data_IF_787970379020
#
_entry.id   IF_787970379020
#
_cell.length_a   1.000
_cell.length_b   1.000
_cell.length_c   1.000
_cell.angle_alpha   90.00
_cell.angle_beta   90.00
_cell.angle_gamma   90.00
#
_symmetry.space_group_name_H-M   'P 1'
#
loop_
_entity.id
_entity.type
_entity.pdbx_description
1 polymer ?
#
# COMPACT_ATOMS: atom_id res chain seq x y z
N UNK A 1 -15.53 -10.36 -2.21
CA UNK A 1 -14.64 -9.40 -1.63
C UNK A 1 -13.49 -10.12 -2.56
N UNK A 2 -13.35 -8.82 -3.96
CA UNK A 2 -12.27 -9.96 -4.87
C UNK A 2 -10.55 -9.30 -4.31
N UNK A 3 -10.27 -10.22 -3.89
CA UNK A 3 -8.71 -10.78 -3.85
C UNK A 3 -7.93 -10.60 -4.68
N UNK A 4 -8.61 -10.75 -6.22
CA UNK A 4 -7.37 -10.80 -7.02
C UNK A 4 -7.25 -8.89 -7.29
N UNK A 5 -8.27 -8.69 -7.30
CA UNK A 5 -8.05 -6.68 -7.03
C UNK A 5 -7.18 -6.32 -6.17
N UNK A 6 -7.36 -6.63 -4.89
CA UNK A 6 -6.08 -6.63 -3.93
C UNK A 6 -4.69 -6.97 -4.17
N UNK A 7 -4.63 -7.97 -4.67
CA UNK A 7 -3.16 -8.05 -5.03
C UNK A 7 -2.63 -7.35 -6.20
N UNK A 8 -3.51 -7.13 -6.87
CA UNK A 8 -3.13 -6.17 -8.87
C UNK A 8 -2.61 -5.00 -7.72
N UNK A 9 -3.33 -4.66 -6.89
CA UNK A 9 -2.92 -2.84 -6.43
C UNK A 9 -2.06 -3.25 -5.26
N UNK A 10 -1.74 -4.39 -4.76
CA UNK A 10 -0.84 -4.71 -3.84
C UNK A 10 0.41 -4.36 -4.43
N UNK A 11 0.83 -4.85 -5.93
CA UNK A 11 2.04 -4.54 -6.97
C UNK A 11 2.61 -3.00 -6.42
N UNK A 12 1.88 -1.86 -7.26
CA UNK A 12 2.56 -0.92 -7.12
C UNK A 12 3.54 -0.32 -5.57
N UNK A 13 2.56 -0.96 -4.64
CA UNK A 13 2.99 -0.52 -3.19
C UNK A 13 4.28 -1.38 -2.65
N UNK A 14 4.54 -2.78 -3.70
CA UNK A 14 5.44 -3.32 -3.66
C UNK A 14 6.70 -2.72 -4.04
N UNK A 15 6.65 -1.71 -5.37
CA UNK A 15 7.47 -1.55 -6.35
C UNK A 15 7.59 -0.02 -5.87
N UNK A 16 7.11 0.91 -5.09
CA UNK A 16 7.25 1.54 -3.87
C UNK A 16 7.83 1.22 -2.94
N UNK A 17 8.40 -0.03 -2.32
CA UNK A 17 9.17 -0.08 -1.48
C UNK A 17 10.72 -0.62 -1.92
N UNK A 18 10.57 -1.24 -3.19
CA UNK A 18 11.83 -1.56 -3.63
C UNK A 18 12.28 0.19 -3.89
N UNK A 19 11.57 0.86 -4.79
CA UNK A 19 12.44 2.39 -4.94
C UNK A 19 13.21 3.11 -3.50
N UNK A 20 12.24 3.07 -2.51
CA UNK A 20 12.51 3.11 -1.08
C UNK A 20 13.77 2.82 -0.98
N UNK A 21 13.94 1.33 -0.97
CA UNK A 21 15.53 0.30 -0.79
C UNK A 21 16.46 0.98 -1.32
N UNK A 22 16.04 1.17 -2.75
CA UNK A 22 17.24 1.91 -3.52
C UNK A 22 17.62 3.32 -3.41
N UNK A 23 16.42 4.25 -2.50
CA UNK A 23 16.77 5.63 -1.75
C UNK A 23 16.38 6.38 -3.54
N UNK A 24 15.79 6.08 -4.72
CA UNK A 24 15.05 6.92 -5.37
C UNK A 24 13.96 7.96 -4.46
N UNK A 25 13.75 7.66 -3.75
CA UNK A 25 12.55 8.78 -3.25
C UNK A 25 12.72 9.48 -2.21
N UNK A 26 13.72 9.96 -2.12
CA UNK A 26 14.64 11.32 -1.27
C UNK A 26 13.65 12.34 -0.95
N UNK A 27 12.54 12.21 -0.62
CA UNK A 27 11.55 12.77 0.18
C UNK A 27 10.63 13.32 -0.51
N UNK A 28 10.28 12.51 -2.07
CA UNK A 28 9.02 12.52 -2.63
C UNK A 28 8.28 11.29 -2.38
N UNK A 29 8.76 10.73 -1.35
CA UNK A 29 7.57 9.63 -0.83
C UNK A 29 6.15 9.70 -0.72
N UNK A 30 5.91 10.52 -0.14
CA UNK A 30 4.71 11.14 0.14
C UNK A 30 3.81 11.32 -0.78
N UNK A 31 4.29 12.09 -1.78
CA UNK A 31 3.87 12.80 -3.40
C UNK A 31 3.13 11.34 -4.20
N UNK A 32 4.24 10.37 -3.95
CA UNK A 32 4.07 8.96 -4.62
C UNK A 32 3.04 8.17 -4.04
N UNK A 33 3.40 7.85 -2.32
CA UNK A 33 1.91 7.79 -1.87
C UNK A 33 0.79 8.19 -2.62
N UNK A 34 0.73 9.56 -2.50
CA UNK A 34 -0.99 9.98 -2.32
C UNK A 34 -1.44 9.86 -3.48
N UNK A 35 -0.06 10.14 -4.50
CA UNK A 35 -0.57 9.24 -5.90
C UNK A 35 -0.94 7.96 -5.90
N UNK A 36 -0.65 7.01 -6.01
CA UNK A 36 -1.01 5.86 -5.32
C UNK A 36 -2.22 5.46 -4.83
N UNK A 37 -2.47 6.23 -3.55
CA UNK A 37 -4.07 6.22 -3.16
C UNK A 37 -4.79 6.33 -3.87
N UNK A 38 -4.89 7.97 -4.37
CA UNK A 38 -5.85 8.28 -5.27
C UNK A 38 -6.32 7.24 -6.34
N UNK A 39 -5.18 6.77 -7.16
CA UNK A 39 -4.81 5.59 -8.03
C UNK A 39 -6.00 4.56 -7.61
N UNK A 40 -5.82 3.92 -6.85
CA UNK A 40 -6.33 2.88 -5.96
C UNK A 40 -7.40 3.11 -5.49
N UNK A 41 -7.79 4.31 -4.66
CA UNK A 41 -9.46 4.58 -4.56
C UNK A 41 -10.13 4.75 -6.15
N UNK A 42 -9.56 5.27 -6.99
CA UNK A 42 -10.41 5.67 -8.00
C UNK A 42 -10.80 4.16 -8.87
N UNK A 43 -9.57 3.51 -8.81
CA UNK A 43 -9.89 2.07 -9.33
C UNK A 43 -11.14 1.20 -8.19
N UNK A 44 -11.23 0.85 -7.72
CA UNK A 44 -11.62 0.41 -6.45
C UNK A 44 -12.66 0.77 -6.67
N UNK A 45 -13.11 2.17 -6.63
CA UNK A 45 -14.42 2.94 -6.64
C UNK A 45 -14.94 2.68 -7.79
N UNK A 46 -14.65 1.98 -8.90
CA UNK A 46 -15.37 1.67 -10.01
C UNK A 46 -15.50 0.66 -10.02
N UNK A 47 -14.71 -0.52 -9.67
CA UNK A 47 -14.28 -2.00 -10.07
C UNK A 47 -14.51 -3.14 -8.75
N UNK A 48 -15.20 -2.70 -7.25
CA UNK A 48 -15.09 -3.34 -6.42
C UNK A 48 -16.65 -3.44 -6.50
N UNK A 49 -17.62 -3.20 -6.93
CA UNK A 49 -18.85 -3.43 -7.40
C UNK A 49 -19.46 -3.25 -5.78
N UNK A 50 -19.17 -3.63 -4.19
CA UNK A 50 -19.46 -3.50 -3.17
C UNK A 50 -18.00 -3.83 -2.11
N UNK A 51 -18.38 -3.43 -0.48
CA UNK A 51 -17.68 -3.60 0.42
C UNK A 51 -16.22 -2.83 -0.07
N UNK A 52 -16.53 -1.35 -0.61
CA UNK A 52 -15.51 -0.46 -1.02
C UNK A 52 -14.18 -0.05 0.61
N UNK A 53 -14.80 -0.02 1.47
CA UNK A 53 -13.75 0.25 2.48
C UNK A 53 -12.76 -1.23 2.96
N UNK A 54 -13.79 -2.09 2.95
CA UNK A 54 -12.41 -3.57 2.95
C UNK A 54 -11.24 -3.99 2.06
N UNK A 55 -11.65 -3.10 0.88
CA UNK A 55 -11.11 -3.62 -0.20
C UNK A 55 -9.35 -2.54 -0.03
N UNK A 56 -10.11 -1.31 0.07
CA UNK A 56 -9.42 -0.21 0.99
C UNK A 56 -8.05 -0.38 2.04
N UNK A 57 -8.82 -0.91 3.05
CA UNK A 57 -8.20 -1.61 4.24
C UNK A 57 -7.39 -2.72 3.53
N UNK A 58 -7.46 -3.76 3.18
CA UNK A 58 -6.93 -4.66 2.59
C UNK A 58 -5.51 -4.19 1.89
N UNK A 59 -5.74 -2.98 1.14
CA UNK A 59 -5.05 -2.58 -0.04
C UNK A 59 -3.62 -2.22 1.17
N UNK A 60 -4.23 -1.01 2.20
CA UNK A 60 -3.04 -0.17 2.95
C UNK A 60 -2.23 -1.34 3.76
N UNK A 61 -2.90 -2.84 4.66
CA UNK A 61 -2.32 -3.52 4.96
C UNK A 61 -1.35 -4.25 3.98
N UNK A 62 -1.78 -4.37 3.31
CA UNK A 62 -0.45 -5.43 1.87
C UNK A 62 0.57 -4.76 1.82
N UNK A 63 0.20 -3.23 1.54
CA UNK A 63 0.99 -2.18 1.00
C UNK A 63 2.18 -2.18 2.25
N UNK A 64 1.48 -2.09 3.76
CA UNK A 64 2.60 -1.89 5.17
C UNK A 64 3.17 -3.08 4.99
N UNK A 65 2.81 -4.07 4.97
CA UNK A 65 3.63 -5.83 5.16
C UNK A 65 4.51 -5.87 4.06
N UNK A 66 4.10 -5.53 2.49
CA UNK A 66 4.91 -5.73 1.72
C UNK A 66 6.27 -5.12 1.69
N UNK A 67 6.06 -3.33 2.38
CA UNK A 67 7.29 -2.61 2.43
C UNK A 67 7.84 -2.61 3.60
N UNK A 68 7.58 -3.81 4.86
CA UNK A 68 7.94 -3.74 5.87
C UNK A 68 8.95 -4.84 5.54
N UNK A 69 8.59 -6.26 4.88
CA UNK A 69 9.38 -7.24 4.11
C UNK A 69 10.36 -6.86 3.03
N UNK A 70 10.04 -5.92 2.29
CA UNK A 70 11.34 -5.66 1.64
C UNK A 70 12.15 -4.78 2.23
N UNK A 71 11.72 -3.56 3.38
CA UNK A 71 12.58 -3.08 4.13
C UNK A 71 14.11 -3.49 5.18
N UNK A 72 13.09 -4.76 5.43
CA UNK A 72 13.53 -5.40 6.23
C UNK A 72 14.41 -6.56 5.59
N UNK A 73 14.47 -7.25 4.77
CA UNK A 73 14.37 -8.56 3.75
C UNK A 73 15.93 -7.73 3.43
N UNK A 74 16.01 -6.38 2.45
CA UNK A 74 16.57 -5.69 1.94
C UNK A 74 17.47 -4.57 2.57
N UNK A 75 17.46 -4.69 3.91
CA UNK A 75 18.05 -3.77 5.18
C UNK A 75 18.97 -3.44 4.77
N UNK A 76 19.72 -4.03 4.53
CA UNK A 76 21.94 -3.81 4.04
C UNK A 76 22.13 -3.01 2.74
N UNK A 77 20.75 -3.08 1.51
CA UNK A 77 21.06 -2.40 0.62
C UNK A 77 20.14 -0.83 0.97
N UNK A 78 18.91 -0.70 1.69
CA UNK A 78 18.57 0.38 2.52
C UNK A 78 19.71 1.04 3.14
N UNK A 79 20.18 0.33 4.38
CA UNK A 79 21.44 1.02 5.20
C UNK A 79 22.46 1.91 3.98
N UNK A 80 22.75 1.68 3.33
CA UNK A 80 23.59 1.75 2.35
C UNK A 80 23.29 3.07 1.21
N UNK A 81 21.74 3.00 0.82
CA UNK A 81 21.40 4.14 -0.05
C UNK A 81 20.59 4.92 0.83
N UNK A 82 20.28 5.09 1.97
CA UNK A 82 19.51 5.49 3.09
C UNK A 82 20.39 6.30 4.47
N UNK A 83 21.66 6.59 4.12
CA UNK A 83 22.54 6.93 5.48
C UNK A 83 21.63 7.72 6.16
N UNK A 84 21.19 8.89 5.84
CA UNK A 84 20.68 10.09 6.95
C UNK A 84 19.30 9.34 7.85
N UNK A 85 18.53 8.24 7.34
CA UNK A 85 17.53 7.65 8.10
C UNK A 85 17.98 7.08 9.04
N UNK A 86 19.21 6.35 8.56
CA UNK A 86 20.07 5.43 9.91
C UNK A 86 20.38 6.66 10.85
N UNK A 87 21.50 7.42 10.62
CA UNK A 87 21.43 8.12 11.32
C UNK A 87 20.32 9.16 12.54
N UNK A 88 19.27 9.07 12.11
CA UNK A 88 18.52 9.54 12.87
C UNK A 88 18.03 8.65 13.91
N UNK A 89 17.80 7.10 13.18
CA UNK A 89 17.68 5.97 13.80
C UNK A 89 17.92 5.44 15.03
N UNK A 90 19.59 6.00 14.87
CA UNK A 90 21.03 5.46 16.19
C UNK A 90 20.98 6.95 16.94
N UNK A 91 20.30 8.21 16.25
CA UNK A 91 20.62 9.51 17.52
C UNK A 91 19.13 9.33 18.34
N UNK A 92 17.89 8.50 17.67
CA UNK A 92 16.98 8.27 18.63
C UNK A 92 17.29 7.57 19.84
N UNK A 93 18.35 7.08 20.05
CA UNK A 93 18.32 5.99 21.26
C UNK A 93 17.75 4.90 21.05
N UNK A 94 17.46 4.44 19.77
CA UNK A 94 16.37 3.28 20.15
C UNK A 94 17.38 2.19 20.58
N UNK A 95 16.93 1.43 21.88
CA UNK A 95 17.79 0.18 21.84
C UNK A 95 17.04 -1.59 21.55
N UNK A 96 16.24 -1.16 20.13
CA UNK A 96 15.75 -2.35 19.44
C UNK A 96 16.75 -1.84 18.42
N UNK A 97 16.57 -3.19 17.31
CA UNK A 97 17.48 -3.50 16.05
C UNK A 97 16.31 -2.54 15.16
N UNK A 98 17.34 -1.97 13.97
CA UNK A 98 16.58 -1.06 13.49
C UNK A 98 15.37 -2.28 12.27
N UNK A 99 16.16 -2.75 11.76
CA UNK A 99 15.46 -4.50 11.10
C UNK A 99 14.15 -4.54 11.53
N UNK A 100 14.06 -4.78 13.46
CA UNK A 100 12.70 -4.88 13.77
C UNK A 100 11.56 -3.87 14.27
N UNK A 101 12.55 -2.47 14.06
CA UNK A 101 11.55 -1.51 14.21
C UNK A 101 10.77 -1.21 12.86
N UNK A 102 11.50 -1.37 11.92
CA UNK A 102 11.09 -1.83 10.81
C UNK A 102 9.69 -2.71 10.12
N UNK A 103 9.54 -3.75 10.59
CA UNK A 103 9.25 -5.25 10.33
C UNK A 103 7.73 -4.45 11.37
N UNK A 104 7.99 -3.76 12.61
CA UNK A 104 6.68 -3.77 13.57
C UNK A 104 5.93 -2.27 13.39
N UNK A 105 6.69 -1.59 12.48
CA UNK A 105 5.77 -0.30 12.07
C UNK A 105 5.06 -0.66 11.34
N UNK A 106 5.79 -1.69 10.07
CA UNK A 106 5.09 -1.47 8.80
C UNK A 106 3.34 -2.43 8.98
N UNK A 107 3.11 -2.87 9.35
CA UNK A 107 1.99 -3.25 9.63
C UNK A 107 0.81 -2.25 10.61
N UNK A 108 1.41 -1.44 11.03
CA UNK A 108 0.34 -0.37 11.96
C UNK A 108 0.30 0.69 11.37
N UNK A 109 1.47 1.17 10.55
CA UNK A 109 1.46 2.00 9.37
C UNK A 109 0.43 1.46 7.81
N UNK A 110 0.54 -0.13 7.79
CA UNK A 110 -0.05 -0.11 6.91
C UNK A 110 -1.77 -0.30 7.33
N UNK A 111 -2.12 -0.37 8.13
CA UNK A 111 -3.77 -0.74 9.19
C UNK A 111 -3.96 1.06 8.82
N UNK A 112 -3.47 1.78 9.52
CA UNK A 112 -3.76 3.13 9.86
C UNK A 112 -3.86 3.93 7.84
N UNK A 113 -2.61 3.35 6.95
CA UNK A 113 -3.22 4.29 5.73
C UNK A 113 -4.56 3.27 5.20
N UNK A 114 -4.64 2.18 5.18
CA UNK A 114 -6.06 0.70 4.98
C UNK A 114 -7.01 1.64 5.75
N UNK A 115 -7.22 2.06 6.75
CA UNK A 115 -8.49 3.08 7.22
C UNK A 115 -8.88 3.88 6.36
N UNK A 116 -7.59 5.01 6.10
CA UNK A 116 -7.98 5.84 5.48
C UNK A 116 -8.06 5.77 4.45
N UNK A 117 -7.66 4.72 3.51
CA UNK A 117 -8.07 4.25 2.19
C UNK A 117 -9.38 3.67 1.91
N UNK A 118 -9.73 3.07 3.13
CA UNK A 118 -11.06 2.53 3.24
C UNK A 118 -12.09 3.88 3.14
N UNK A 119 -11.79 4.43 3.62
CA UNK A 119 -12.86 5.53 4.46
C UNK A 119 -12.73 6.65 2.30
N UNK A 120 -11.62 7.04 1.83
CA UNK A 120 -11.60 7.26 0.86
C UNK A 120 -12.81 6.15 -0.42
N UNK A 121 -12.06 5.38 -0.46
CA UNK A 121 -12.90 4.09 -1.32
C UNK A 121 -14.50 4.28 -0.79
N UNK A 122 -14.77 4.36 0.36
CA UNK A 122 -16.21 4.47 0.67
C UNK A 122 -17.17 5.64 0.13
N UNK A 123 -16.38 6.78 0.60
CA UNK A 123 -16.58 8.02 0.40
C UNK A 123 -17.00 8.34 -1.60
N UNK A 124 -15.68 7.98 -2.21
CA UNK A 124 -16.00 8.32 -3.61
C UNK A 124 -16.97 7.31 -4.02
N UNK A 125 -17.28 6.26 -3.77
CA UNK A 125 -17.84 5.46 -4.73
C UNK A 125 -19.04 5.85 -4.26
N UNK A 126 -19.69 6.64 -3.58
CA UNK A 126 -21.14 7.52 -3.48
C UNK A 126 -21.13 8.77 -4.17
N UNK A 127 -19.83 9.13 -4.71
CA UNK A 127 -19.81 10.08 -5.76
C UNK A 127 -20.00 9.50 -7.51
N UNK A 128 -19.29 8.41 -7.87
CA UNK A 128 -18.85 7.38 -8.88
C UNK A 128 -19.37 6.53 -8.90
N UNK A 129 -20.36 6.81 -10.20
CA UNK A 129 -21.44 5.37 -10.23
C UNK A 129 -20.09 4.25 -10.86
N UNK A 130 -20.70 3.01 -10.35
CA UNK A 130 -19.64 1.96 -10.69
C UNK A 130 -19.81 1.46 -11.79
N UNK A 131 -18.65 1.01 -12.83
CA UNK A 131 -18.66 0.38 -14.09
C UNK A 131 -19.73 -0.45 -14.35
N UNK A 132 -20.29 -0.83 -15.40
CA UNK A 132 -20.66 -2.28 -16.00
C UNK A 132 -19.62 -3.13 -15.75
N UNK A 133 -19.95 -4.12 -15.56
CA UNK A 133 -19.18 -5.37 -14.88
C UNK A 133 -18.41 -5.86 -16.79
N UNK A 134 -18.85 -5.70 -17.46
CA UNK A 134 -18.36 -6.55 -18.92
C UNK A 134 -17.48 -5.42 -19.48
N UNK A 135 -17.05 -4.41 -18.72
CA UNK A 135 -16.25 -3.03 -19.42
C UNK A 135 -14.67 -3.29 -18.21
N UNK A 136 -14.98 -3.39 -17.49
CA UNK A 136 -13.32 -2.91 -17.13
C UNK A 136 -12.58 -4.37 -16.29
N UNK A 137 -12.44 -5.43 -17.20
CA UNK A 137 -11.52 -6.75 -16.94
C UNK A 137 -12.77 -7.92 -16.34
N UNK A 138 -12.94 -8.68 -17.21
CA UNK A 138 -13.80 -10.08 -17.13
C UNK A 138 -13.68 -10.65 -15.96
N UNK A 139 -11.85 -10.68 -15.66
CA UNK A 139 -10.87 -11.67 -15.11
C UNK A 139 -11.82 -11.05 -13.61
N UNK A 140 -11.75 -9.69 -13.21
CA UNK A 140 -12.41 -9.55 -12.35
C UNK A 140 -13.62 -9.59 -11.65
N UNK A 141 -14.47 -10.19 -12.55
CA UNK A 141 -15.99 -10.23 -12.45
C UNK A 141 -16.41 -11.67 -12.40
N UNK A 142 -15.28 -12.60 -12.51
CA UNK A 142 -15.77 -13.89 -12.47
C UNK A 142 -16.09 -14.94 -11.12
N UNK A 143 -16.57 -14.35 -10.09
CA UNK A 143 -16.70 -14.55 -9.15
C UNK A 143 -17.92 -15.33 -8.51
N UNK A 144 -18.85 -14.95 -9.97
CA UNK A 144 -20.12 -16.15 -9.91
C UNK A 144 -19.91 -16.88 -10.58
N UNK A 145 -18.99 -18.14 -10.49
CA UNK A 145 -19.23 -19.25 -11.33
C UNK A 145 -19.28 -20.00 -10.62
N UNK A 146 -21.13 -20.59 -10.14
CA UNK A 146 -21.61 -21.83 -9.42
C UNK A 146 -21.54 -21.26 -7.60
#
# INVERSE_FOLDING_TARGET
>A
MNWTLVALLAIPGLMMGLLSVMGHTRGIEPYLWLVLAVFATLVIARTAGERYFLHGLAVGIAWGVLNGLVATGLFWVYARHNPEVMQRVQAGGARIAPQAMFLMSAPLIGLATGVVLGLLCWGVSHVIQPAPPDRIWPALTDEKGE
#
